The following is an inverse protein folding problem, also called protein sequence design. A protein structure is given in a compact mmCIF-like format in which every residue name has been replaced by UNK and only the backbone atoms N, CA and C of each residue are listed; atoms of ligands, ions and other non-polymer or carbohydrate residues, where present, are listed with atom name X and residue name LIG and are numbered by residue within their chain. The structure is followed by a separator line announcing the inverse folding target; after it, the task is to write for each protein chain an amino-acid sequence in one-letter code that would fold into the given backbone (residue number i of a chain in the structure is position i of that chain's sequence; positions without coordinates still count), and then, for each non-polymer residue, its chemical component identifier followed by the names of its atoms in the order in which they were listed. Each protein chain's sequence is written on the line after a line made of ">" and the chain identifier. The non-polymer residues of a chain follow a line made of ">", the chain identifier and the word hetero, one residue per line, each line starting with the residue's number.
data_IF_460783987988
#
_entry.id   IF_460783987988
#
_cell.length_a   1.000
_cell.length_b   1.000
_cell.length_c   1.000
_cell.angle_alpha   90.00
_cell.angle_beta   90.00
_cell.angle_gamma   90.00
#
_symmetry.space_group_name_H-M   'P 1'
#
loop_
_entity.id
_entity.type
_entity.pdbx_description
1 polymer ?
#
# COMPACT_ATOMS: atom_id res chain seq x y z
N UNK A 1 12.66 -16.12 19.41
CA UNK A 1 14.06 -16.12 18.81
C UNK A 1 14.44 -14.55 18.92
N UNK A 2 15.04 -14.75 20.15
CA UNK A 2 16.19 -13.57 20.03
C UNK A 2 16.98 -13.39 19.26
N UNK A 3 17.41 -12.56 18.25
CA UNK A 3 18.53 -12.23 17.39
C UNK A 3 19.83 -11.84 17.97
N UNK A 4 21.01 -12.74 17.48
CA UNK A 4 22.21 -12.22 17.90
C UNK A 4 22.72 -10.74 18.30
N UNK A 5 24.10 -10.86 19.18
CA UNK A 5 23.93 -9.02 19.71
C UNK A 5 24.76 -7.98 18.60
N UNK A 6 25.18 -9.12 16.87
CA UNK A 6 25.93 -8.67 16.20
C UNK A 6 25.10 -7.73 15.66
N UNK A 7 23.75 -7.86 15.35
CA UNK A 7 22.47 -6.83 14.75
C UNK A 7 22.13 -5.40 15.29
N UNK A 8 23.20 -4.69 15.29
CA UNK A 8 23.16 -3.86 16.56
C UNK A 8 22.93 -1.95 15.81
N UNK A 9 22.44 -1.69 14.66
CA UNK A 9 22.64 -0.47 13.99
C UNK A 9 21.12 -0.35 13.01
N UNK A 10 20.56 0.48 13.65
CA UNK A 10 18.78 1.09 13.33
C UNK A 10 19.88 2.46 12.82
N UNK A 11 19.75 2.81 12.14
CA UNK A 11 19.79 4.08 11.38
C UNK A 11 18.48 4.97 11.25
N UNK A 12 18.12 5.89 12.27
CA UNK A 12 17.65 7.09 11.90
C UNK A 12 18.06 7.96 10.96
N UNK A 13 16.96 8.31 10.19
CA UNK A 13 17.58 9.65 9.65
C UNK A 13 16.66 11.06 9.83
N UNK A 14 17.12 11.66 10.85
CA UNK A 14 16.55 12.66 11.98
C UNK A 14 16.51 14.04 10.52
N UNK A 15 15.84 14.47 9.54
CA UNK A 15 15.83 15.84 9.35
C UNK A 15 17.08 15.57 8.31
N UNK A 16 17.18 15.21 6.72
CA UNK A 16 18.22 15.61 5.95
C UNK A 16 18.54 17.06 6.01
N UNK A 17 18.30 18.15 6.11
CA UNK A 17 18.37 19.24 5.70
C UNK A 17 18.68 19.97 7.26
N UNK A 18 18.54 19.52 8.35
CA UNK A 18 18.57 20.25 9.55
C UNK A 18 19.95 20.01 10.46
N UNK A 19 20.85 18.91 10.16
CA UNK A 19 21.85 18.40 10.71
C UNK A 19 23.04 19.30 10.75
N UNK A 20 24.02 19.74 11.27
CA UNK A 20 24.95 20.25 10.86
C UNK A 20 26.03 19.28 10.53
N UNK A 21 26.03 19.11 9.45
CA UNK A 21 26.90 18.38 8.36
C UNK A 21 28.46 17.75 9.15
N UNK A 22 28.50 17.51 10.66
CA UNK A 22 30.01 17.62 10.65
C UNK A 22 30.51 15.66 11.41
N UNK A 23 29.54 14.74 10.53
CA UNK A 23 30.37 13.75 10.70
C UNK A 23 30.06 12.74 9.27
N UNK A 24 31.32 12.58 8.62
CA UNK A 24 31.61 11.91 6.88
C UNK A 24 30.60 10.94 7.20
N UNK A 25 30.03 10.22 8.34
CA UNK A 25 29.61 8.91 7.90
C UNK A 25 27.93 9.58 7.65
N UNK A 26 27.43 10.39 8.03
CA UNK A 26 25.72 10.70 8.43
C UNK A 26 25.76 11.19 6.46
N UNK A 27 26.93 11.57 6.28
CA UNK A 27 26.79 12.28 4.76
C UNK A 27 26.12 11.13 3.90
N UNK A 28 26.91 9.97 3.75
CA UNK A 28 27.09 9.20 2.73
C UNK A 28 25.92 8.68 3.15
N UNK A 29 25.06 7.98 4.25
CA UNK A 29 23.81 6.90 4.75
C UNK A 29 23.37 7.86 4.43
N UNK A 30 23.35 9.06 4.19
CA UNK A 30 22.07 10.21 3.72
C UNK A 30 22.46 10.09 2.50
N UNK A 31 22.88 10.13 1.54
CA UNK A 31 23.26 9.92 -0.15
C UNK A 31 22.75 8.66 -0.44
N UNK A 32 23.06 7.70 -0.07
CA UNK A 32 23.22 6.41 -0.08
C UNK A 32 20.99 5.92 0.12
N UNK A 33 21.00 6.25 1.03
CA UNK A 33 19.05 6.32 1.43
C UNK A 33 18.40 7.11 0.11
N UNK A 34 18.76 8.22 -0.27
CA UNK A 34 18.62 9.07 -1.39
C UNK A 34 18.26 8.43 -2.40
N UNK A 35 19.58 7.94 -3.37
CA UNK A 35 19.40 7.49 -4.10
C UNK A 35 18.72 5.56 -4.03
N UNK A 36 18.93 5.31 -2.99
CA UNK A 36 18.02 3.66 -2.72
C UNK A 36 16.25 4.15 -2.74
N UNK A 37 15.78 5.28 -1.92
CA UNK A 37 14.54 5.61 -1.94
C UNK A 37 13.86 5.77 -3.56
N UNK A 38 15.46 6.46 -4.28
CA UNK A 38 14.66 7.07 -5.85
C UNK A 38 14.81 5.43 -6.98
N UNK A 39 15.49 4.47 -6.20
CA UNK A 39 16.33 3.47 -7.66
C UNK A 39 14.67 2.27 -6.66
N UNK A 40 14.48 1.86 -5.62
CA UNK A 40 13.73 0.88 -4.67
C UNK A 40 12.82 0.92 -4.14
N UNK A 41 12.13 2.32 -4.34
CA UNK A 41 10.49 2.03 -4.16
C UNK A 41 9.39 1.46 -5.15
N UNK A 42 9.41 0.15 -4.11
CA UNK A 42 8.36 -0.91 -4.83
C UNK A 42 7.39 -0.06 -4.46
N UNK A 43 6.66 0.68 -3.67
CA UNK A 43 4.98 1.21 -3.13
C UNK A 43 4.72 2.40 -4.19
N UNK A 44 5.65 3.70 -4.11
CA UNK A 44 5.26 4.66 -4.68
C UNK A 44 6.38 5.34 -5.42
N UNK A 45 6.24 4.92 -6.99
CA UNK A 45 7.57 5.62 -7.24
C UNK A 45 7.74 7.22 -6.95
N UNK A 46 9.01 7.53 -6.66
CA UNK A 46 9.59 8.78 -6.74
C UNK A 46 9.54 9.84 -8.34
N UNK A 47 8.66 10.23 -8.23
CA UNK A 47 8.45 11.20 -9.66
C UNK A 47 9.87 12.29 -10.04
N UNK A 48 10.20 12.72 -9.27
CA UNK A 48 11.88 13.69 -9.25
C UNK A 48 12.07 13.95 -8.12
N UNK A 49 13.13 15.13 -8.06
CA UNK A 49 13.84 15.69 -6.61
C UNK A 49 13.46 16.46 -6.32
N UNK A 50 12.20 16.93 -6.53
CA UNK A 50 11.46 17.78 -5.74
C UNK A 50 10.22 16.51 -4.45
N UNK A 51 9.97 15.34 -5.32
CA UNK A 51 8.87 14.40 -4.79
C UNK A 51 10.19 14.23 -3.50
N UNK A 52 11.31 13.57 -3.86
CA UNK A 52 12.13 13.03 -2.94
C UNK A 52 12.57 14.07 -1.51
N UNK A 53 12.69 15.27 -1.96
CA UNK A 53 12.91 16.31 -0.87
C UNK A 53 11.92 16.42 -0.35
N UNK A 54 10.61 16.22 -0.22
CA UNK A 54 8.91 16.15 0.61
C UNK A 54 9.32 15.26 1.09
N UNK A 55 9.67 13.77 0.76
CA UNK A 55 9.63 12.53 1.53
C UNK A 55 10.85 12.36 2.67
N UNK A 56 11.91 13.47 2.24
CA UNK A 56 12.69 13.20 3.09
C UNK A 56 12.69 14.63 4.06
N UNK A 57 12.29 15.78 4.35
CA UNK A 57 11.94 16.58 4.39
C UNK A 57 10.44 17.00 5.94
N UNK A 58 10.95 17.85 6.15
CA UNK A 58 10.11 18.33 7.37
C UNK A 58 8.61 17.25 7.87
N UNK A 59 8.25 16.82 8.91
CA UNK A 59 7.15 15.74 9.11
C UNK A 59 7.41 14.66 8.63
N UNK A 60 8.73 14.25 7.52
CA UNK A 60 8.85 12.79 7.35
C UNK A 60 9.95 12.65 7.92
N UNK A 61 9.91 11.15 8.54
CA UNK A 61 11.11 10.41 8.83
C UNK A 61 11.18 8.84 7.85
N UNK A 62 12.73 8.46 7.43
CA UNK A 62 13.27 7.42 7.01
C UNK A 62 13.82 6.74 7.65
N UNK A 63 13.99 5.41 8.11
CA UNK A 63 14.30 4.51 8.84
C UNK A 63 15.03 3.50 7.91
N UNK A 64 16.63 3.12 7.96
CA UNK A 64 16.98 2.10 7.04
C UNK A 64 17.52 0.83 7.77
N UNK A 65 17.55 -0.46 7.82
CA UNK A 65 18.18 -1.45 8.21
C UNK A 65 19.33 -2.11 7.82
N UNK A 66 20.86 -1.71 7.94
CA UNK A 66 21.81 -1.90 7.56
C UNK A 66 22.83 -2.88 8.07
N UNK A 67 23.12 -4.11 7.57
CA UNK A 67 24.32 -4.72 8.26
C UNK A 67 25.59 -4.56 7.97
N UNK A 68 26.11 -5.16 8.72
CA UNK A 68 27.85 -4.76 8.51
C UNK A 68 28.44 -5.17 7.46
N UNK A 69 28.17 -6.59 7.16
CA UNK A 69 28.82 -7.29 5.95
C UNK A 69 28.22 -6.68 4.67
N UNK A 70 27.21 -5.94 4.73
CA UNK A 70 26.79 -5.12 3.55
C UNK A 70 27.05 -3.45 3.46
N UNK A 71 27.79 -3.28 3.82
CA UNK A 71 27.88 -1.73 3.87
C UNK A 71 27.56 -0.28 2.87
N UNK A 72 26.72 0.49 3.25
CA UNK A 72 25.94 1.60 2.52
C UNK A 72 24.97 0.96 1.76
N UNK A 73 24.43 -0.23 1.99
CA UNK A 73 23.37 -0.49 1.05
C UNK A 73 21.94 -0.84 2.44
N UNK A 74 21.23 -0.11 2.81
CA UNK A 74 19.98 -0.81 3.58
C UNK A 74 19.42 -2.10 2.83
N UNK A 75 19.22 -2.88 4.02
CA UNK A 75 18.47 -4.29 3.66
C UNK A 75 17.34 -4.43 3.11
N UNK A 76 16.35 -3.23 4.32
CA UNK A 76 14.73 -2.70 4.15
C UNK A 76 15.22 -1.71 4.88
N UNK A 77 14.34 -0.35 4.11
CA UNK A 77 13.59 0.81 4.65
C UNK A 77 12.63 1.28 4.95
N UNK A 78 11.67 1.82 6.06
CA UNK A 78 10.88 2.36 6.19
C UNK A 78 10.30 3.70 5.99
N UNK A 79 9.48 4.19 4.96
CA UNK A 79 9.31 5.50 5.28
C UNK A 79 7.85 6.14 6.05
N UNK A 80 8.07 7.21 6.93
CA UNK A 80 6.85 7.26 8.06
C UNK A 80 7.07 9.04 7.94
N UNK A 81 5.32 9.16 7.80
CA UNK A 81 4.23 10.56 7.73
C UNK A 81 4.05 10.65 8.81
N UNK A 82 4.59 11.78 9.97
CA UNK A 82 3.88 12.12 10.75
C UNK A 82 3.00 13.61 10.72
N UNK A 83 1.28 13.03 10.82
CA UNK A 83 0.66 13.91 10.67
C UNK A 83 -0.22 14.18 12.31
N UNK A 84 -1.07 14.80 11.85
CA UNK A 84 -1.92 15.29 12.86
C UNK A 84 -3.05 14.27 13.27
N UNK A 85 -3.55 14.14 12.30
CA UNK A 85 -4.66 12.94 11.96
C UNK A 85 -4.62 11.98 10.91
N UNK A 86 -5.26 10.60 11.27
CA UNK A 86 -4.86 9.90 10.46
C UNK A 86 -5.32 9.89 8.59
N UNK A 87 -4.47 9.29 7.94
CA UNK A 87 -4.87 9.62 6.72
C UNK A 87 -5.39 8.49 5.79
N UNK A 88 -6.56 9.16 5.05
CA UNK A 88 -7.22 7.50 4.57
C UNK A 88 -7.18 8.20 2.97
N UNK A 89 -6.22 8.34 2.74
CA UNK A 89 -5.76 8.16 0.73
C UNK A 89 -3.68 8.36 1.09
N UNK A 90 -3.21 7.63 0.18
CA UNK A 90 -1.80 8.23 0.12
C UNK A 90 -1.58 9.70 -1.03
N UNK A 91 -2.67 10.38 -1.41
CA UNK A 91 -2.47 11.20 -2.16
C UNK A 91 -2.47 12.45 -0.53
N UNK A 92 -2.87 12.36 0.35
CA UNK A 92 -2.54 13.04 1.05
C UNK A 92 -1.75 13.08 1.70
N UNK A 93 -1.08 12.13 1.74
CA UNK A 93 0.60 11.68 2.30
C UNK A 93 1.54 12.65 1.39
N UNK A 94 1.21 11.51 0.16
CA UNK A 94 2.35 12.19 -0.98
C UNK A 94 1.97 14.03 -1.51
N UNK A 95 0.94 14.75 -1.54
CA UNK A 95 0.62 16.12 -1.87
C UNK A 95 0.62 17.15 -0.73
N UNK A 96 1.33 16.53 0.39
CA UNK A 96 0.85 17.19 1.21
C UNK A 96 0.72 18.85 1.58
N UNK A 97 0.12 19.35 2.11
CA UNK A 97 0.15 20.84 2.23
C UNK A 97 1.71 21.44 3.62
N UNK A 98 1.62 22.80 3.58
CA UNK A 98 3.00 22.95 4.34
C UNK A 98 3.19 21.58 5.71
N UNK A 99 4.19 21.58 5.21
CA UNK A 99 4.67 20.76 6.77
C UNK A 99 4.65 20.61 8.39
N UNK A 100 3.48 20.30 8.98
CA UNK A 100 3.61 19.96 10.45
C UNK A 100 4.71 20.58 11.22
N UNK A 101 4.83 21.14 12.03
CA UNK A 101 5.79 20.97 13.40
C UNK A 101 5.77 19.79 13.90
N UNK A 102 6.80 19.31 13.86
CA UNK A 102 6.58 17.70 14.44
C UNK A 102 6.30 17.45 15.69
N UNK A 103 6.46 18.34 16.97
CA UNK A 103 6.13 18.58 17.88
C UNK A 103 4.28 18.39 17.95
N UNK A 104 3.35 18.83 17.03
CA UNK A 104 2.35 19.00 16.92
C UNK A 104 1.71 17.49 16.18
N UNK A 105 2.66 16.31 16.02
CA UNK A 105 2.25 15.19 15.40
C UNK A 105 1.93 14.55 16.42
N UNK A 106 0.81 13.93 16.01
CA UNK A 106 -0.20 12.81 17.15
C UNK A 106 0.11 11.82 16.40
N UNK A 107 0.09 11.41 14.77
CA UNK A 107 0.04 9.95 14.14
C UNK A 107 1.22 10.17 13.53
N UNK A 108 1.93 8.98 13.09
CA UNK A 108 2.97 8.03 13.00
C UNK A 108 2.23 7.31 11.67
N UNK A 109 2.42 7.83 10.28
CA UNK A 109 1.66 6.97 9.35
C UNK A 109 3.00 6.07 8.42
N UNK A 110 2.91 4.74 8.84
CA UNK A 110 4.12 4.24 7.59
C UNK A 110 3.63 3.53 6.05
N UNK A 111 3.91 4.30 5.41
CA UNK A 111 3.39 4.65 4.23
C UNK A 111 3.70 3.77 2.88
N UNK A 112 5.60 3.85 3.34
CA UNK A 112 6.18 2.90 2.49
C UNK A 112 6.83 1.92 3.26
N UNK A 113 7.11 0.54 2.74
CA UNK A 113 8.04 -0.48 3.35
C UNK A 113 8.67 -1.66 2.39
N UNK A 114 9.88 -1.12 1.96
CA UNK A 114 10.99 -1.57 0.82
C UNK A 114 12.00 -2.21 1.11
N UNK A 115 12.00 -3.47 0.14
CA UNK A 115 13.01 -4.45 0.85
C UNK A 115 13.94 -4.43 -0.47
N UNK A 116 15.47 -3.41 -0.12
CA UNK A 116 15.98 -3.70 -1.53
C UNK A 116 16.84 -5.02 -2.12
N UNK A 117 17.03 -6.20 -1.06
CA UNK A 117 17.57 -7.22 -1.68
C UNK A 117 16.61 -8.50 -1.67
N UNK A 118 16.16 -8.67 -3.05
CA UNK A 118 15.31 -9.63 -3.01
C UNK A 118 16.09 -11.67 -2.56
N UNK A 119 16.90 -11.38 -2.40
CA UNK A 119 17.96 -12.78 -2.26
C UNK A 119 17.57 -13.00 -0.55
N UNK A 120 17.14 -11.64 -0.14
CA UNK A 120 16.35 -11.83 1.65
C UNK A 120 15.05 -11.84 1.81
N UNK A 121 14.45 -12.45 0.22
CA UNK A 121 13.09 -12.54 0.31
C UNK A 121 12.27 -13.89 1.29
N UNK A 122 11.62 -13.73 2.37
CA UNK A 122 11.29 -14.48 3.22
C UNK A 122 11.61 -14.56 4.30
N UNK A 123 12.65 -13.93 4.98
CA UNK A 123 12.94 -12.63 5.93
C UNK A 123 12.34 -11.97 6.48
N UNK A 124 11.81 -12.17 7.86
CA UNK A 124 10.60 -11.19 8.71
C UNK A 124 11.57 -9.54 9.08
N UNK A 125 12.35 -9.10 7.92
CA UNK A 125 13.37 -7.91 8.64
C UNK A 125 12.57 -6.89 8.50
N UNK A 126 10.94 -6.83 7.73
CA UNK A 126 10.27 -5.84 8.03
C UNK A 126 9.44 -5.70 9.47
N UNK A 127 8.52 -6.84 10.04
CA UNK A 127 8.33 -6.66 11.04
C UNK A 127 9.31 -6.46 12.41
N UNK A 128 10.49 -6.76 12.14
CA UNK A 128 11.44 -6.35 13.33
C UNK A 128 12.48 -4.74 13.14
N UNK A 129 11.99 -4.01 11.99
CA UNK A 129 12.50 -2.95 11.74
C UNK A 129 10.85 -1.99 12.41
N UNK A 130 9.78 -2.54 11.68
CA UNK A 130 8.96 -1.55 12.06
C UNK A 130 8.54 -1.50 13.47
N UNK A 131 8.57 -2.75 14.11
CA UNK A 131 8.75 -2.57 15.98
C UNK A 131 9.70 -2.00 16.22
N UNK A 132 10.84 -1.91 16.14
CA UNK A 132 12.21 -0.89 16.35
C UNK A 132 11.91 0.40 15.97
N UNK A 133 10.73 1.24 14.71
CA UNK A 133 10.99 2.25 14.47
C UNK A 133 9.74 2.60 15.48
N UNK A 134 8.89 2.15 15.74
CA UNK A 134 7.58 2.30 16.73
C UNK A 134 8.20 2.53 17.98
N UNK A 135 8.99 1.99 18.78
CA UNK A 135 9.52 1.70 19.47
C UNK A 135 10.63 3.12 20.25
N UNK A 136 11.29 3.52 18.80
CA UNK A 136 12.27 4.62 19.23
C UNK A 136 11.18 5.85 18.89
N UNK A 137 9.90 5.99 18.22
CA UNK A 137 9.14 6.86 17.68
C UNK A 137 8.03 7.07 19.34
N UNK A 138 7.82 6.03 19.65
CA UNK A 138 7.27 6.28 20.94
C UNK A 138 8.29 6.69 21.97
N UNK A 139 9.89 7.11 22.11
CA UNK A 139 10.74 7.41 23.09
C UNK A 139 10.65 8.88 22.70
N UNK A 140 10.84 8.92 21.51
CA UNK A 140 11.45 10.32 21.09
C UNK A 140 10.56 11.52 20.77
N UNK A 141 9.49 11.05 20.17
CA UNK A 141 8.09 11.61 20.13
C UNK A 141 6.90 11.14 20.98
N UNK A 142 6.65 11.52 22.41
CA UNK A 142 5.40 11.45 23.11
C UNK A 142 4.22 11.79 22.59
N UNK A 143 4.61 12.95 22.06
CA UNK A 143 3.37 13.59 21.55
C UNK A 143 2.32 12.33 20.30
N UNK A 144 3.16 11.44 19.63
CA UNK A 144 2.38 10.40 18.91
C UNK A 144 2.48 9.17 19.55
N UNK A 145 0.76 9.35 19.18
CA UNK A 145 0.43 8.13 20.40
C UNK A 145 -0.34 6.96 18.76
N UNK A 146 -0.75 7.52 18.18
CA UNK A 146 -1.50 6.52 16.71
C UNK A 146 -0.09 5.95 15.71
N UNK A 147 0.04 4.85 15.83
CA UNK A 147 0.82 4.26 14.68
C UNK A 147 -0.13 3.79 13.86
N UNK A 148 -0.07 3.96 12.56
CA UNK A 148 -0.97 3.34 11.25
C UNK A 148 -0.04 2.71 10.46
N UNK A 149 -0.19 1.60 9.75
CA UNK A 149 0.36 1.27 8.15
C UNK A 149 -0.42 2.00 6.90
N UNK A 150 -0.42 2.49 5.71
CA UNK A 150 -1.29 2.85 4.34
C UNK A 150 -0.50 1.86 3.66
N UNK A 151 -0.91 0.68 3.44
CA UNK A 151 -0.33 -0.37 2.60
C UNK A 151 -1.34 -0.66 1.61
N UNK A 152 -0.30 -0.99 0.46
CA UNK A 152 -1.36 -1.59 -0.95
C UNK A 152 -1.63 -2.66 -0.33
N UNK A 153 -2.70 -3.41 -1.40
CA UNK A 153 -2.78 -4.30 -1.51
C UNK A 153 -2.71 -5.84 -2.81
N UNK A 154 -1.47 -5.89 -2.81
CA UNK A 154 -1.00 -6.30 -4.33
C UNK A 154 -2.40 -7.34 -4.24
N UNK A 155 -2.15 -7.58 -5.78
CA UNK A 155 -2.69 -9.43 -6.28
C UNK A 155 -4.45 -9.17 -5.83
N UNK A 156 -5.22 -7.56 -5.15
CA UNK A 156 -6.53 -7.78 -5.72
C UNK A 156 -7.09 -7.90 -6.16
N UNK A 157 -6.83 -6.72 -7.83
CA UNK A 157 -7.30 -6.72 -8.62
C UNK A 157 -7.32 -8.16 -9.14
N UNK A 158 -6.13 -9.09 -9.65
CA UNK A 158 -6.14 -10.06 -10.21
C UNK A 158 -6.96 -11.20 -9.51
N UNK A 159 -6.75 -10.82 -8.22
CA UNK A 159 -7.82 -12.10 -7.54
C UNK A 159 -9.12 -11.61 -8.22
N UNK A 160 -9.64 -10.77 -8.05
CA UNK A 160 -10.69 -10.34 -8.24
C UNK A 160 -11.01 -11.05 -9.78
N UNK A 161 -10.62 -10.16 -11.14
CA UNK A 161 -10.86 -10.80 -12.58
C UNK A 161 -10.88 -12.41 -12.70
N UNK A 162 -9.77 -12.86 -11.66
CA UNK A 162 -9.99 -14.32 -12.19
C UNK A 162 -11.35 -14.79 -11.60
N UNK A 163 -11.68 -14.62 -10.07
CA UNK A 163 -13.01 -14.83 -9.31
C UNK A 163 -14.06 -14.58 -10.74
N UNK A 164 -14.09 -13.13 -11.01
CA UNK A 164 -15.43 -13.09 -11.56
C UNK A 164 -15.32 -14.58 -12.88
N UNK A 165 -14.07 -14.36 -14.17
CA UNK A 165 -14.07 -14.74 -14.68
C UNK A 165 -14.42 -16.25 -14.56
N UNK A 166 -14.22 -17.16 -13.34
CA UNK A 166 -14.64 -18.22 -12.94
C UNK A 166 -16.13 -18.05 -12.68
N UNK A 167 -16.57 -17.46 -12.31
CA UNK A 167 -17.78 -17.27 -11.93
C UNK A 167 -19.33 -17.28 -13.63
N UNK A 168 -18.62 -16.64 -14.58
CA UNK A 168 -19.06 -16.62 -15.88
C UNK A 168 -19.46 -18.06 -16.47
N UNK A 169 -17.94 -18.60 -16.38
CA UNK A 169 -17.83 -19.55 -16.64
C UNK A 169 -18.41 -20.77 -16.08
N UNK A 170 -18.98 -21.05 -15.34
CA UNK A 170 -19.49 -22.18 -14.40
C UNK A 170 -21.48 -21.37 -15.11
N UNK A 171 -21.45 -20.15 -15.08
CA UNK A 171 -22.72 -19.35 -15.64
C UNK A 171 -22.73 -20.27 -17.14
N UNK A 172 -22.16 -19.98 -18.11
CA UNK A 172 -22.22 -20.58 -18.96
C UNK A 172 -22.15 -22.47 -19.35
N UNK A 173 -21.36 -22.58 -18.58
CA UNK A 173 -21.26 -24.63 -18.48
C UNK A 173 -22.68 -24.87 -17.69
N UNK A 174 -23.20 -24.23 -16.84
CA UNK A 174 -24.60 -24.49 -16.54
C UNK A 174 -25.71 -24.09 -17.30
N UNK A 175 -25.64 -23.32 -18.05
CA UNK A 175 -26.83 -22.95 -19.43
C UNK A 175 -26.33 -24.02 -20.70
N UNK A 176 -25.33 -24.77 -21.04
CA UNK A 176 -25.25 -25.56 -21.70
C UNK A 176 -25.38 -27.09 -21.60
N UNK A 177 -25.21 -27.44 -19.99
CA UNK A 177 -25.44 -28.76 -19.44
C UNK A 177 -27.15 -29.02 -19.14
N UNK A 178 -27.84 -27.71 -18.78
CA UNK A 178 -29.63 -27.90 -18.42
C UNK A 178 -30.02 -28.78 -19.28
N UNK A 179 -29.64 -29.99 -20.00
CA UNK A 179 -30.12 -31.04 -20.85
C UNK A 179 -30.02 -32.50 -19.84
N UNK A 180 -28.94 -32.50 -19.20
CA UNK A 180 -28.77 -33.59 -18.57
C UNK A 180 -27.77 -33.79 -17.39
N UNK A 181 -29.12 -34.15 -16.14
CA UNK A 181 -28.35 -34.72 -14.67
C UNK A 181 -28.81 -33.75 -13.90
N UNK A 182 -29.47 -34.02 -13.17
CA UNK A 182 -30.26 -33.07 -11.74
C UNK A 182 -28.97 -34.51 -11.05
N UNK A 183 -28.02 -33.90 -10.26
CA UNK A 183 -27.01 -34.83 -9.12
C UNK A 183 -26.10 -34.32 -9.06
N UNK A 184 -25.57 -33.20 -9.37
CA UNK A 184 -24.68 -32.52 -8.97
C UNK A 184 -24.16 -31.11 -8.37
N UNK A 185 -24.92 -31.01 -6.90
CA UNK A 185 -25.13 -29.50 -6.71
C UNK A 185 -23.84 -28.78 -6.69
N UNK A 186 -23.55 -28.63 -7.72
CA UNK A 186 -22.22 -26.72 -7.48
C UNK A 186 -22.64 -25.94 -5.80
N UNK A 187 -21.84 -26.75 -4.59
CA UNK A 187 -22.18 -26.54 -3.72
C UNK A 187 -21.45 -24.83 -3.27
N UNK A 188 -21.27 -24.20 -3.99
CA UNK A 188 -20.47 -22.88 -3.91
C UNK A 188 -20.83 -21.86 -4.58
N UNK A 189 -21.69 -21.15 -5.21
CA UNK A 189 -22.00 -19.96 -5.50
C UNK A 189 -22.18 -19.26 -4.31
N UNK A 190 -20.34 -18.53 -4.15
CA UNK A 190 -20.24 -17.32 -3.75
C UNK A 190 -20.93 -16.32 -4.83
N UNK A 191 -21.90 -15.33 -3.89
CA UNK A 191 -22.54 -14.03 -4.33
C UNK A 191 -21.37 -13.13 -4.35
N UNK A 192 -20.91 -12.71 -5.43
CA UNK A 192 -19.78 -11.46 -5.26
C UNK A 192 -20.15 -10.98 -6.22
N UNK A 193 -21.82 -10.56 -6.50
CA UNK A 193 -22.22 -9.24 -6.62
C UNK A 193 -23.78 -9.06 -6.23
N UNK A 194 -24.56 -8.41 -5.26
CA UNK A 194 -26.03 -8.57 -4.92
C UNK A 194 -26.89 -7.55 -5.71
N UNK A 195 -27.88 -8.15 -5.81
CA UNK A 195 -28.97 -7.85 -6.72
C UNK A 195 -29.20 -5.79 -6.35
N UNK A 196 -28.97 -5.61 -5.54
CA UNK A 196 -28.82 -3.72 -5.01
C UNK A 196 -27.81 -3.35 -5.83
N UNK A 197 -26.24 -3.64 -5.38
CA UNK A 197 -25.09 -3.08 -5.81
C UNK A 197 -24.97 -3.43 -7.80
N UNK A 198 -25.79 -4.58 -8.04
CA UNK A 198 -26.14 -4.53 -9.28
C UNK A 198 -27.38 -3.69 -9.93
N UNK A 199 -28.08 -2.72 -9.28
CA UNK A 199 -28.74 -2.01 -9.59
C UNK A 199 -27.93 -0.56 -9.42
N UNK A 200 -26.96 -0.63 -8.73
CA UNK A 200 -26.34 0.71 -8.29
C UNK A 200 -25.46 1.05 -9.59
N UNK A 201 -24.75 -0.06 -10.08
CA UNK A 201 -23.89 -0.03 -10.75
C UNK A 201 -24.70 -0.17 -12.60
N UNK A 202 -25.57 -0.53 -12.85
CA UNK A 202 -26.80 -0.29 -13.63
C UNK A 202 -26.79 1.05 -14.50
N UNK A 203 -27.92 1.68 -13.35
CA UNK A 203 -28.03 3.20 -12.74
C UNK A 203 -26.68 3.85 -13.01
N UNK A 204 -25.45 3.40 -12.99
CA UNK A 204 -24.15 4.43 -13.15
C UNK A 204 -23.71 4.54 -14.41
N UNK A 205 -24.31 4.07 -15.32
CA UNK A 205 -23.98 3.97 -17.39
C UNK A 205 -24.89 4.18 -17.82
N UNK A 206 -24.23 5.31 -18.38
CA UNK A 206 -25.02 5.92 -19.25
C UNK A 206 -25.19 4.74 -20.89
N UNK A 207 -24.53 3.89 -21.70
CA UNK A 207 -25.05 3.01 -22.22
C UNK A 207 -25.12 1.23 -21.73
N UNK A 208 -25.98 0.79 -22.22
CA UNK A 208 -26.52 -0.43 -21.51
C UNK A 208 -25.76 -1.63 -23.31
N UNK A 209 -24.53 -2.08 -23.04
CA UNK A 209 -24.13 -2.93 -24.10
C UNK A 209 -24.42 -4.30 -23.97
N UNK A 210 -25.94 -4.62 -23.40
CA UNK A 210 -26.84 -5.58 -23.75
C UNK A 210 -26.36 -6.90 -22.27
N UNK A 211 -25.00 -6.57 -21.80
CA UNK A 211 -24.36 -6.88 -20.52
C UNK A 211 -24.44 -6.73 -19.64
N UNK A 212 -25.11 -7.85 -18.64
CA UNK A 212 -25.77 -7.77 -17.07
C UNK A 212 -24.98 -8.38 -16.15
N UNK A 213 -24.97 -7.84 -15.14
CA UNK A 213 -24.50 -8.59 -14.01
C UNK A 213 -22.78 -8.81 -13.68
N UNK A 214 -22.07 -10.05 -13.53
CA UNK A 214 -20.82 -9.79 -13.27
C UNK A 214 -19.72 -9.96 -14.59
N UNK A 215 -20.69 -9.76 -15.62
CA UNK A 215 -19.70 -9.62 -17.12
C UNK A 215 -19.36 -8.45 -16.86
N UNK A 216 -20.81 -7.70 -17.17
CA UNK A 216 -20.66 -6.18 -17.21
C UNK A 216 -19.62 -5.27 -15.88
N UNK A 217 -19.63 -5.95 -14.63
CA UNK A 217 -18.37 -5.48 -13.54
C UNK A 217 -17.16 -5.34 -14.56
N UNK A 218 -16.57 -7.33 -14.90
CA UNK A 218 -15.95 -7.74 -15.15
C UNK A 218 -15.01 -6.43 -16.25
N UNK A 219 -16.09 -5.97 -17.14
CA UNK A 219 -15.69 -5.27 -18.80
C UNK A 219 -15.39 -3.90 -17.90
N UNK A 220 -16.27 -3.39 -16.79
CA UNK A 220 -15.85 -2.02 -16.21
C UNK A 220 -14.19 -2.54 -15.27
N UNK A 221 -13.55 -3.29 -15.06
CA UNK A 221 -12.92 -3.08 -14.03
C UNK A 221 -11.75 -3.60 -14.70
N UNK A 222 -11.76 -4.04 -16.50
CA UNK A 222 -10.37 -3.91 -17.45
C UNK A 222 -10.39 -3.11 -17.94
N UNK A 223 -11.45 -1.87 -17.96
CA UNK A 223 -11.02 -0.58 -18.61
C UNK A 223 -10.79 0.59 -17.69
N UNK A 224 -10.11 0.11 -16.53
CA UNK A 224 -9.65 1.03 -15.57
C UNK A 224 -10.19 2.78 -15.85
N UNK A 225 -11.02 2.74 -16.87
CA UNK A 225 -12.03 4.46 -17.08
C UNK A 225 -12.98 4.70 -16.18
N UNK A 226 -13.41 3.31 -15.03
CA UNK A 226 -14.31 4.32 -13.84
C UNK A 226 -13.60 4.54 -12.77
N UNK A 227 -12.83 4.41 -12.94
CA UNK A 227 -11.78 6.03 -11.64
C UNK A 227 -11.64 7.04 -12.09
N UNK A 228 -12.22 7.57 -12.95
CA UNK A 228 -13.12 8.92 -13.57
C UNK A 228 -14.42 9.59 -13.32
N UNK A 229 -15.38 8.68 -13.00
CA UNK A 229 -16.18 8.95 -12.71
C UNK A 229 -16.99 8.99 -11.46
N UNK A 230 -17.26 9.55 -11.29
CA UNK A 230 -17.76 9.89 -9.51
C UNK A 230 -19.05 8.78 -9.13
N UNK A 231 -19.74 8.65 -10.19
CA UNK A 231 -21.19 8.09 -10.07
C UNK A 231 -20.56 6.52 -9.78
N UNK A 232 -19.77 5.95 -11.02
CA UNK A 232 -19.43 4.83 -11.06
C UNK A 232 -18.54 4.22 -9.91
N UNK A 233 -17.63 5.03 -9.49
CA UNK A 233 -16.80 5.13 -8.29
C UNK A 233 -17.53 5.11 -7.43
N UNK A 234 -18.53 5.80 -6.82
CA UNK A 234 -19.63 5.52 -5.63
C UNK A 234 -20.13 4.29 -6.01
N UNK A 235 -20.75 3.70 -6.92
CA UNK A 235 -21.37 2.27 -7.20
C UNK A 235 -20.86 1.47 -7.09
N UNK A 236 -19.47 1.50 -7.16
CA UNK A 236 -18.38 0.35 -7.08
C UNK A 236 -17.74 0.08 -5.60
N UNK A 237 -17.84 1.41 -4.69
CA UNK A 237 -17.05 1.53 -3.42
C UNK A 237 -18.05 0.43 -2.47
N UNK A 238 -19.10 0.23 -2.60
CA UNK A 238 -19.90 -1.43 -1.77
C UNK A 238 -19.39 -2.24 -2.12
N UNK A 239 -19.31 -2.57 -3.29
CA UNK A 239 -19.07 -4.31 -3.78
C UNK A 239 -17.83 -4.36 -3.42
N UNK A 240 -16.54 -3.62 -3.88
CA UNK A 240 -14.96 -3.91 -3.56
C UNK A 240 -14.51 -3.64 -2.22
N UNK A 241 -15.21 -2.67 -1.57
CA UNK A 241 -14.94 -2.66 0.44
C UNK A 241 -15.61 -4.02 0.82
N UNK A 242 -16.48 -4.86 0.16
CA UNK A 242 -17.30 -6.18 0.57
C UNK A 242 -16.42 -7.37 0.28
N UNK A 243 -15.73 -7.16 -1.14
CA UNK A 243 -14.84 -7.99 -1.85
C UNK A 243 -13.53 -7.91 -0.99
N UNK A 244 -13.06 -6.91 -0.59
CA UNK A 244 -11.74 -7.07 0.48
C UNK A 244 -11.73 -7.05 2.10
N UNK A 245 -12.95 -7.25 2.65
CA UNK A 245 -12.72 -7.88 3.62
C UNK A 245 -12.44 -8.97 4.27
#
# INVERSE_FOLDING_TARGET
>A
MILPPCWRRLWLMKSVFDSPLNCSMCSLVVLLMILFSFFFQAVHPIRNLIDLKRRLGVGRRCFGYFHPAIPGEPLIFIEVALLKDMATSIQEVLLDVPPIAECEAKCALFYSISSTQPGLSGINLGKFLLKRVIDMLRKDMPSVQIFATLSPIPGFMQWLLAKLASQIKLAETEMQEGNLIEGASSTFRESILFPEEEKMIHSAIDQINGKQGIELLQDILKSSQWVKSDKLSAALKSPLMRLCT
#
